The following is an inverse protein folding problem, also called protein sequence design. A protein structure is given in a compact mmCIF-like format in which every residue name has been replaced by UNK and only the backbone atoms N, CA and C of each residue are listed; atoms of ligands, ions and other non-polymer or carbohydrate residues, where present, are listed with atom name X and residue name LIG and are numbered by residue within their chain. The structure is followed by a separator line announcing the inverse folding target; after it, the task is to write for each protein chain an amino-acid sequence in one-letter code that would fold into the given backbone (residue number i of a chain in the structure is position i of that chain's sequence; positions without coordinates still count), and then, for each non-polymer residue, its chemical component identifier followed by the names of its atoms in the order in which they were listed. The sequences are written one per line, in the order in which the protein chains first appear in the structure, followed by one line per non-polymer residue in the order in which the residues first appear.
data_IF_705127533581
#
_entry.id   IF_705127533581
#
_cell.length_a   1.000
_cell.length_b   1.000
_cell.length_c   1.000
_cell.angle_alpha   90.00
_cell.angle_beta   90.00
_cell.angle_gamma   90.00
#
_symmetry.space_group_name_H-M   'P 1'
#
loop_
_entity.id
_entity.type
_entity.pdbx_description
1 polymer ?
#
# COMPACT_ATOMS: atom_id res chain seq x y z
N UNK A 1 30.33 -54.72 4.45
CA UNK A 1 31.74 -53.62 4.33
C UNK A 1 31.11 -52.60 3.66
N UNK A 2 30.86 -51.06 4.76
CA UNK A 2 31.36 -49.52 4.74
C UNK A 2 29.17 -49.24 3.89
N UNK A 3 29.12 -49.01 4.96
CA UNK A 3 28.92 -47.60 5.75
C UNK A 3 27.58 -46.67 4.20
N UNK A 4 26.74 -45.67 4.96
CA UNK A 4 26.03 -45.49 6.14
C UNK A 4 26.29 -44.48 6.37
N UNK A 5 25.58 -43.62 6.51
CA UNK A 5 25.78 -41.44 6.24
C UNK A 5 24.51 -41.21 6.76
N UNK A 6 24.35 -41.92 8.32
CA UNK A 6 23.00 -40.63 8.59
C UNK A 6 23.62 -39.36 9.01
N UNK A 7 23.47 -38.07 8.77
CA UNK A 7 23.22 -36.74 8.83
C UNK A 7 22.66 -36.53 9.78
N UNK A 8 23.36 -36.53 11.38
CA UNK A 8 23.33 -36.18 12.20
C UNK A 8 23.01 -34.55 13.15
N UNK A 9 21.63 -34.75 13.49
CA UNK A 9 21.13 -33.10 14.07
C UNK A 9 22.06 -32.74 15.48
N UNK A 10 22.84 -31.32 15.49
CA UNK A 10 23.44 -30.97 16.25
C UNK A 10 22.49 -29.79 16.58
N UNK A 11 21.37 -30.08 17.69
CA UNK A 11 22.37 -29.61 19.26
C UNK A 11 22.47 -28.13 19.08
N UNK A 12 21.66 -27.10 19.37
CA UNK A 12 21.77 -26.00 20.35
C UNK A 12 20.64 -25.95 21.81
N UNK A 13 21.15 -26.07 22.71
CA UNK A 13 20.37 -26.10 23.95
C UNK A 13 21.21 -24.68 24.49
N UNK A 14 19.97 -24.22 24.89
CA UNK A 14 19.96 -22.41 25.52
C UNK A 14 20.66 -22.95 26.60
N UNK A 15 22.16 -21.11 26.20
CA UNK A 15 22.70 -21.18 27.78
C UNK A 15 21.40 -20.43 28.41
N UNK A 16 20.93 -20.20 29.54
CA UNK A 16 20.14 -19.70 30.52
C UNK A 16 21.60 -19.50 31.87
N UNK A 17 21.90 -18.16 31.99
CA UNK A 17 22.93 -18.21 33.11
C UNK A 17 22.02 -16.94 33.96
N UNK A 18 21.52 -17.40 35.10
CA UNK A 18 20.97 -16.29 35.91
C UNK A 18 22.53 -15.97 37.04
N UNK A 19 23.06 -14.94 37.50
CA UNK A 19 24.06 -14.88 38.51
C UNK A 19 23.19 -13.84 39.11
N UNK A 20 22.64 -13.77 40.05
CA UNK A 20 22.35 -12.55 40.57
C UNK A 20 23.79 -12.13 41.11
N UNK A 21 24.37 -10.52 41.47
CA UNK A 21 24.98 -10.02 42.10
C UNK A 21 24.19 -8.43 42.16
N UNK A 22 23.40 -8.50 43.26
CA UNK A 22 23.71 -7.24 44.37
C UNK A 22 23.81 -5.95 43.70
N UNK A 23 22.57 -5.18 44.16
CA UNK A 23 22.91 -3.85 44.28
C UNK A 23 23.75 -3.29 45.57
N UNK A 24 25.01 -2.55 44.87
CA UNK A 24 25.83 -1.82 46.10
C UNK A 24 26.55 -0.80 45.30
N UNK A 25 26.50 0.49 45.24
CA UNK A 25 27.47 1.21 44.95
C UNK A 25 27.61 1.70 43.24
N UNK A 26 26.71 2.64 42.66
CA UNK A 26 27.19 3.59 41.51
C UNK A 26 26.50 5.16 41.82
N UNK A 27 26.83 5.34 42.99
CA UNK A 27 26.37 6.74 43.33
C UNK A 27 27.69 7.89 43.52
N UNK A 28 28.76 7.59 43.55
CA UNK A 28 29.97 7.64 44.02
C UNK A 28 30.63 8.54 42.48
N UNK A 29 30.38 8.49 41.11
CA UNK A 29 31.72 9.03 40.03
C UNK A 29 30.85 10.32 38.98
N UNK A 30 29.40 10.91 39.55
CA UNK A 30 29.31 12.24 39.00
C UNK A 30 29.31 13.49 39.78
N UNK A 31 30.39 13.54 40.81
CA UNK A 31 30.01 14.68 41.87
C UNK A 31 31.61 14.96 42.20
N UNK A 32 32.63 15.60 40.75
CA UNK A 32 33.84 16.14 40.62
C UNK A 32 34.54 17.26 39.54
N UNK A 33 33.18 17.56 39.29
CA UNK A 33 33.92 18.44 37.82
C UNK A 33 33.07 19.72 37.88
N UNK A 34 32.02 20.44 38.64
CA UNK A 34 31.21 21.29 38.70
C UNK A 34 31.67 22.57 39.76
N UNK A 35 32.57 22.34 40.71
CA UNK A 35 33.07 23.27 41.60
C UNK A 35 34.28 23.89 42.46
N UNK A 36 35.30 24.61 41.29
CA UNK A 36 36.07 25.15 41.43
C UNK A 36 36.59 26.03 40.43
N UNK A 37 36.26 27.29 40.02
CA UNK A 37 36.96 28.58 39.88
C UNK A 37 35.92 29.55 39.54
N UNK A 38 35.44 30.21 40.56
CA UNK A 38 34.65 31.73 40.17
C UNK A 38 35.59 32.21 41.03
N UNK A 39 35.97 33.35 40.64
CA UNK A 39 36.95 34.82 40.88
C UNK A 39 38.41 34.13 40.81
N UNK A 40 39.17 34.75 40.44
CA UNK A 40 39.68 36.31 40.39
C UNK A 40 40.46 35.85 38.99
N UNK A 41 40.18 36.99 37.45
CA UNK A 41 41.42 37.34 37.31
C UNK A 41 40.73 38.73 35.95
N UNK A 42 40.65 40.10 36.45
CA UNK A 42 40.19 40.79 35.48
C UNK A 42 41.33 40.73 34.07
N UNK A 43 40.93 40.85 32.96
CA UNK A 43 41.54 41.20 31.59
C UNK A 43 40.57 41.76 30.96
N UNK A 44 40.21 43.14 30.42
CA UNK A 44 39.73 43.83 29.56
C UNK A 44 39.99 42.87 27.87
N UNK A 45 39.59 42.21 27.58
CA UNK A 45 39.70 42.11 25.76
C UNK A 45 38.10 42.07 25.39
N UNK A 46 38.03 42.98 24.59
CA UNK A 46 36.89 43.28 23.62
C UNK A 46 35.68 42.23 23.35
N UNK A 47 34.41 42.13 23.91
CA UNK A 47 33.53 41.05 23.15
C UNK A 47 32.60 41.48 22.92
N UNK A 48 32.88 42.34 21.42
CA UNK A 48 32.09 42.62 20.48
C UNK A 48 32.28 42.24 19.09
N UNK A 49 33.35 41.41 19.18
CA UNK A 49 33.91 40.99 17.42
C UNK A 49 32.92 39.55 17.09
N UNK A 50 32.66 38.85 17.84
CA UNK A 50 32.25 37.15 18.18
C UNK A 50 30.88 36.98 17.86
N UNK A 51 29.95 37.76 17.96
CA UNK A 51 28.54 37.60 17.67
C UNK A 51 28.57 38.33 15.85
N UNK A 52 29.07 38.93 15.72
CA UNK A 52 28.76 39.42 13.88
C UNK A 52 29.57 38.46 12.79
N UNK A 53 29.75 37.09 13.00
CA UNK A 53 30.18 36.43 12.20
C UNK A 53 29.95 35.27 12.09
N UNK A 54 29.23 34.85 12.89
CA UNK A 54 27.76 33.96 12.75
C UNK A 54 26.35 34.21 12.09
N UNK A 55 26.21 35.36 12.48
CA UNK A 55 25.06 36.36 11.51
C UNK A 55 25.52 36.39 10.23
N UNK A 56 26.62 36.69 10.22
CA UNK A 56 26.99 37.12 8.76
C UNK A 56 27.08 35.45 7.74
N UNK A 57 27.88 34.78 8.32
CA UNK A 57 27.55 33.26 7.74
C UNK A 57 26.28 32.85 6.93
N UNK A 58 25.35 33.04 8.15
CA UNK A 58 23.77 33.01 7.82
C UNK A 58 23.34 33.38 6.98
N UNK A 59 23.64 34.84 7.46
CA UNK A 59 23.23 35.64 6.17
C UNK A 59 23.21 35.54 4.73
N UNK A 60 25.02 34.90 4.51
CA UNK A 60 25.94 34.58 2.95
C UNK A 60 24.78 33.58 2.63
N UNK A 61 24.79 32.42 3.83
CA UNK A 61 24.18 31.54 2.88
C UNK A 61 22.52 31.39 2.35
N UNK A 62 21.54 32.47 3.09
CA UNK A 62 20.52 33.10 2.23
C UNK A 62 20.25 33.13 1.70
N UNK A 63 21.52 34.38 1.73
CA UNK A 63 21.44 35.32 0.72
C UNK A 63 21.49 34.42 -1.17
N UNK A 64 22.59 33.91 -0.91
CA UNK A 64 23.20 32.89 -2.18
C UNK A 64 22.33 31.82 -2.63
N UNK A 65 21.26 31.37 -1.25
CA UNK A 65 20.28 30.03 -1.39
C UNK A 65 19.19 31.17 -2.71
N UNK A 66 19.05 32.60 -2.16
CA UNK A 66 17.75 33.64 -2.63
C UNK A 66 18.57 34.02 -4.52
N UNK A 67 19.78 33.88 -4.41
CA UNK A 67 20.04 34.15 -5.66
C UNK A 67 20.18 32.68 -6.84
N UNK A 68 20.51 31.93 -6.41
CA UNK A 68 20.34 30.55 -7.07
C UNK A 68 18.75 30.18 -7.34
N UNK A 69 18.20 30.32 -6.40
CA UNK A 69 16.73 30.08 -6.47
C UNK A 69 16.16 30.86 -7.40
N UNK A 70 16.55 32.13 -7.89
CA UNK A 70 16.29 33.03 -8.60
C UNK A 70 16.83 33.02 -10.25
N UNK A 71 18.68 32.30 -9.72
CA UNK A 71 18.51 32.00 -11.14
C UNK A 71 18.01 30.90 -12.09
N UNK A 72 17.86 29.70 -11.06
CA UNK A 72 16.91 28.82 -11.42
C UNK A 72 15.48 28.80 -12.03
N UNK A 73 15.00 29.51 -11.39
CA UNK A 73 13.82 30.18 -11.55
C UNK A 73 13.57 30.84 -13.37
N UNK A 74 14.30 31.52 -13.51
CA UNK A 74 14.87 32.57 -14.36
C UNK A 74 15.46 31.55 -15.77
N UNK A 75 16.03 30.34 -15.54
CA UNK A 75 16.14 29.21 -16.61
C UNK A 75 15.30 28.27 -16.68
N UNK A 76 14.45 27.99 -15.62
CA UNK A 76 13.34 27.41 -15.62
C UNK A 76 11.84 28.39 -16.72
N UNK A 77 12.11 29.20 -16.38
CA UNK A 77 11.28 29.94 -17.21
C UNK A 77 11.46 30.39 -18.74
N UNK A 78 12.55 30.41 -19.09
CA UNK A 78 12.97 30.70 -20.61
C UNK A 78 13.13 29.01 -21.20
N UNK A 79 13.45 27.81 -20.56
CA UNK A 79 13.37 27.20 -21.01
C UNK A 79 11.75 26.63 -21.30
N UNK A 80 11.01 26.85 -20.65
CA UNK A 80 9.49 26.59 -20.55
C UNK A 80 8.85 27.46 -21.73
N UNK A 81 9.31 28.76 -21.81
CA UNK A 81 8.92 30.04 -23.21
C UNK A 81 9.72 28.91 -24.36
N UNK A 82 10.35 28.63 -24.22
CA UNK A 82 11.39 28.26 -25.77
C UNK A 82 10.91 26.88 -25.96
N UNK A 83 10.41 26.14 -25.04
CA UNK A 83 9.78 24.60 -25.01
C UNK A 83 8.70 24.87 -25.99
N UNK A 84 7.27 25.54 -25.38
CA UNK A 84 6.36 25.89 -26.08
C UNK A 84 6.23 26.92 -27.09
N UNK A 85 7.30 26.99 -27.58
CA UNK A 85 7.02 27.98 -29.21
C UNK A 85 7.53 26.84 -30.45
N UNK A 86 8.62 25.52 -29.54
CA UNK A 86 9.03 24.81 -30.54
C UNK A 86 7.99 23.32 -30.33
N UNK A 87 8.03 23.05 -29.46
CA UNK A 87 7.42 21.58 -29.40
C UNK A 87 6.41 21.78 -27.71
N UNK A 88 4.74 22.19 -28.45
CA UNK A 88 4.29 22.55 -27.32
C UNK A 88 3.63 21.16 -26.71
N UNK A 89 3.49 19.67 -27.53
CA UNK A 89 2.99 18.58 -26.88
C UNK A 89 4.61 18.25 -26.07
N UNK A 90 5.79 18.30 -26.37
CA UNK A 90 6.85 17.48 -25.54
C UNK A 90 6.69 18.51 -23.86
N UNK A 91 6.15 19.84 -23.94
CA UNK A 91 5.72 20.54 -22.59
C UNK A 91 4.68 20.12 -22.40
N UNK A 92 3.52 19.50 -22.32
CA UNK A 92 2.83 19.06 -21.95
C UNK A 92 3.47 17.97 -21.02
N UNK A 93 4.18 16.90 -22.07
CA UNK A 93 4.53 16.08 -21.50
C UNK A 93 5.26 16.10 -20.26
N UNK A 94 6.12 16.68 -20.54
CA UNK A 94 7.37 17.09 -19.09
C UNK A 94 6.65 17.40 -18.10
N UNK A 95 5.76 18.26 -18.40
CA UNK A 95 5.22 19.08 -16.88
C UNK A 95 3.98 18.03 -16.39
N UNK A 96 3.62 16.62 -17.26
CA UNK A 96 3.06 15.63 -16.61
C UNK A 96 4.26 14.92 -15.84
N UNK A 97 5.43 14.84 -16.22
CA UNK A 97 6.30 14.02 -15.34
C UNK A 97 6.51 14.74 -14.16
N UNK A 98 7.38 16.01 -14.40
CA UNK A 98 7.40 17.43 -13.69
C UNK A 98 6.47 17.22 -12.01
N UNK A 99 5.00 17.14 -12.16
CA UNK A 99 3.93 17.34 -11.86
C UNK A 99 4.36 15.96 -11.15
N UNK A 100 4.37 14.99 -11.38
CA UNK A 100 4.71 13.35 -10.66
C UNK A 100 5.64 13.37 -9.90
N UNK A 101 6.43 13.85 -10.79
CA UNK A 101 7.87 13.88 -9.50
C UNK A 101 7.76 14.49 -7.95
N UNK A 102 7.04 15.46 -8.38
CA UNK A 102 6.55 16.57 -7.46
C UNK A 102 5.66 16.03 -6.10
N UNK A 103 5.10 15.12 -6.89
CA UNK A 103 3.77 14.27 -5.93
C UNK A 103 4.32 13.00 -5.15
N UNK A 104 5.41 12.39 -5.39
CA UNK A 104 6.15 11.38 -5.08
C UNK A 104 7.44 12.23 -4.42
N UNK A 105 7.77 12.74 -4.31
CA UNK A 105 8.57 13.83 -4.08
C UNK A 105 7.74 14.14 -2.18
N UNK A 106 7.00 14.75 -2.32
CA UNK A 106 5.50 14.61 -1.30
C UNK A 106 5.29 13.20 -0.17
N UNK A 107 5.02 12.10 -1.25
CA UNK A 107 4.71 11.20 -0.51
C UNK A 107 5.88 10.71 0.47
N UNK A 108 7.03 10.46 -0.56
CA UNK A 108 8.42 10.19 0.28
C UNK A 108 8.59 11.21 1.42
N UNK A 109 7.97 12.50 1.48
CA UNK A 109 8.58 13.08 2.59
C UNK A 109 7.42 12.96 4.03
N UNK A 110 6.19 12.93 3.51
CA UNK A 110 5.22 12.12 4.58
C UNK A 110 5.29 10.55 4.92
N UNK A 111 5.81 10.00 3.84
CA UNK A 111 6.39 8.86 4.61
C UNK A 111 7.63 8.72 5.64
N UNK A 112 8.20 9.03 5.79
CA UNK A 112 9.75 9.92 6.57
C UNK A 112 9.54 10.55 7.96
N UNK A 113 8.41 11.33 7.35
CA UNK A 113 7.73 11.82 8.49
C UNK A 113 7.02 10.53 9.67
N UNK A 114 6.46 10.10 8.77
CA UNK A 114 5.70 8.17 9.92
C UNK A 114 6.68 7.52 10.14
N UNK A 115 7.98 7.44 9.25
CA UNK A 115 8.91 6.74 9.90
C UNK A 115 9.54 7.14 11.15
N UNK A 116 9.51 8.67 11.06
CA UNK A 116 10.35 8.98 12.60
C UNK A 116 9.45 8.93 13.45
N UNK A 117 8.13 9.26 13.14
CA UNK A 117 7.17 9.28 14.47
C UNK A 117 6.94 7.76 14.89
N UNK A 118 6.98 6.05 14.21
CA UNK A 118 6.69 5.35 14.35
C UNK A 118 8.27 4.77 15.15
N UNK A 119 9.66 5.20 14.79
CA UNK A 119 10.59 5.37 15.91
C UNK A 119 10.62 5.73 16.91
N UNK A 120 10.27 7.12 16.83
CA UNK A 120 10.25 7.65 18.50
C UNK A 120 9.19 7.44 19.47
N UNK A 121 7.68 7.16 18.98
CA UNK A 121 6.46 6.83 19.94
C UNK A 121 6.07 5.10 19.16
N UNK A 122 6.33 4.35 20.29
CA UNK A 122 5.62 2.65 20.29
C UNK A 122 4.37 3.02 19.90
N UNK A 123 3.68 3.97 20.84
CA UNK A 123 2.44 4.09 20.80
C UNK A 123 1.09 4.97 20.04
N UNK A 124 2.23 4.97 18.85
CA UNK A 124 1.69 6.00 17.84
C UNK A 124 1.11 4.86 16.82
N UNK A 125 -0.55 5.30 16.38
CA UNK A 125 -1.24 4.78 15.48
C UNK A 125 -1.73 5.29 14.13
N UNK A 126 -1.11 5.03 12.91
CA UNK A 126 -0.89 5.43 12.02
C UNK A 126 -2.63 5.32 11.37
N UNK A 127 -3.21 6.58 10.93
CA UNK A 127 -4.44 6.98 10.53
C UNK A 127 -4.92 6.17 9.38
N UNK A 128 -5.58 5.97 8.76
CA UNK A 128 -5.62 5.58 7.40
C UNK A 128 -5.21 6.04 6.73
N UNK A 129 -4.97 7.43 6.11
CA UNK A 129 -4.59 8.25 4.81
C UNK A 129 -2.43 8.07 5.44
N UNK A 130 -2.19 8.06 6.46
CA UNK A 130 -0.91 7.69 6.54
C UNK A 130 -0.87 5.99 6.23
N UNK A 131 -1.11 4.99 6.70
CA UNK A 131 -1.10 3.74 5.94
C UNK A 131 -1.64 3.98 4.03
N UNK A 132 -2.30 4.49 3.79
CA UNK A 132 -2.09 4.97 2.42
C UNK A 132 -0.72 5.52 1.80
N UNK A 133 0.10 6.35 2.73
CA UNK A 133 0.90 6.90 2.18
C UNK A 133 1.77 6.17 2.08
N UNK A 134 1.88 5.17 3.26
CA UNK A 134 3.18 3.97 3.24
C UNK A 134 2.92 3.16 2.13
N UNK A 135 1.76 1.93 1.58
CA UNK A 135 1.37 1.04 0.95
C UNK A 135 2.03 1.90 -0.19
N UNK A 136 1.41 3.42 -0.95
CA UNK A 136 1.88 3.61 -1.71
C UNK A 136 3.64 3.42 -2.03
N UNK A 137 4.41 4.72 -1.37
CA UNK A 137 5.49 4.69 -1.20
C UNK A 137 6.45 2.96 -1.30
N UNK A 138 6.13 2.42 -0.60
CA UNK A 138 6.22 0.56 -0.45
C UNK A 138 5.78 0.11 -2.03
N UNK A 139 4.60 0.18 -2.77
CA UNK A 139 4.20 -0.35 -3.81
C UNK A 139 5.25 0.42 -5.15
N UNK A 140 5.42 1.63 -5.10
CA UNK A 140 5.94 3.12 -5.92
C UNK A 140 7.51 2.43 -5.92
N UNK A 141 7.93 2.38 -4.69
CA UNK A 141 9.43 1.87 -5.02
C UNK A 141 9.64 0.87 -5.83
N UNK A 142 9.05 -0.65 -5.98
CA UNK A 142 9.79 -1.52 -6.41
C UNK A 142 9.59 -0.79 -8.04
N UNK A 143 8.46 -0.17 -8.53
CA UNK A 143 9.24 -0.02 -9.46
C UNK A 143 9.92 1.35 -10.14
N UNK A 144 10.05 2.14 -8.78
CA UNK A 144 11.39 3.09 -9.43
C UNK A 144 12.51 2.26 -8.67
N UNK A 145 12.82 1.68 -8.20
CA UNK A 145 14.26 1.22 -7.75
C UNK A 145 15.56 0.18 -8.66
N UNK A 146 14.90 0.08 -9.72
CA UNK A 146 15.45 -0.61 -10.59
C UNK A 146 15.98 0.57 -11.59
N UNK A 147 15.22 1.77 -11.49
CA UNK A 147 15.21 2.84 -13.09
C UNK A 147 16.35 3.73 -12.41
N UNK A 148 16.32 3.79 -10.86
CA UNK A 148 17.45 4.80 -10.73
C UNK A 148 19.22 4.51 -10.86
N UNK A 149 19.30 3.02 -11.18
CA UNK A 149 20.92 3.23 -11.43
C UNK A 149 20.88 3.09 -12.99
N UNK A 150 19.89 2.96 -13.83
CA UNK A 150 19.97 3.11 -15.11
C UNK A 150 20.29 4.87 -15.49
N UNK A 151 19.26 5.38 -14.77
CA UNK A 151 19.23 7.20 -15.06
C UNK A 151 21.12 7.28 -15.26
N UNK A 152 21.87 6.58 -14.09
CA UNK A 152 23.24 7.07 -13.87
C UNK A 152 24.06 6.54 -14.95
N UNK A 153 23.90 5.71 -15.78
CA UNK A 153 24.57 4.83 -16.75
C UNK A 153 24.58 6.00 -17.99
N UNK A 154 25.66 6.39 -18.67
CA UNK A 154 25.52 6.77 -20.20
C UNK A 154 24.87 6.19 -20.96
N UNK A 155 23.72 6.86 -21.41
CA UNK A 155 22.76 6.20 -22.49
C UNK A 155 21.63 6.26 -21.84
N UNK A 156 21.12 5.53 -20.59
CA UNK A 156 20.35 5.33 -19.50
C UNK A 156 19.25 6.06 -19.38
N UNK A 157 19.35 7.56 -19.86
CA UNK A 157 18.13 8.53 -20.45
C UNK A 157 17.25 7.70 -21.48
N UNK A 158 17.92 7.17 -22.96
CA UNK A 158 17.04 7.05 -23.77
C UNK A 158 16.63 5.39 -23.29
N UNK A 159 17.36 4.78 -22.42
CA UNK A 159 17.00 3.38 -21.88
C UNK A 159 15.96 3.59 -21.53
N UNK A 160 15.54 4.49 -20.06
CA UNK A 160 14.10 4.64 -19.18
C UNK A 160 12.86 5.29 -20.00
N UNK A 161 13.24 6.13 -21.71
CA UNK A 161 12.43 6.47 -21.49
C UNK A 161 11.58 6.29 -22.59
N UNK A 162 12.33 5.66 -23.42
CA UNK A 162 11.53 4.69 -24.69
C UNK A 162 10.45 3.81 -23.97
N UNK A 163 10.58 2.66 -23.18
CA UNK A 163 9.86 2.10 -22.26
C UNK A 163 8.72 2.38 -21.38
N UNK A 164 8.91 4.10 -20.95
CA UNK A 164 8.10 4.58 -20.20
C UNK A 164 7.15 5.00 -21.22
N UNK A 165 7.21 5.41 -21.97
CA UNK A 165 6.65 6.10 -23.18
C UNK A 165 5.30 4.54 -24.13
N UNK A 166 6.06 3.35 -24.53
CA UNK A 166 5.61 2.64 -24.69
C UNK A 166 5.01 1.52 -23.94
N UNK A 167 5.05 1.61 -22.47
CA UNK A 167 4.43 0.66 -21.76
C UNK A 167 4.22 1.88 -19.80
N UNK A 168 3.42 3.01 -20.13
CA UNK A 168 3.54 3.94 -18.87
C UNK A 168 2.76 2.87 -17.63
N UNK A 169 1.64 1.90 -17.90
CA UNK A 169 0.72 1.31 -16.91
C UNK A 169 1.93 0.32 -16.13
N UNK A 170 2.95 0.03 -16.46
CA UNK A 170 3.76 -0.86 -15.98
C UNK A 170 5.05 -0.22 -15.42
N UNK A 171 5.59 0.82 -16.13
CA UNK A 171 6.55 1.30 -15.70
C UNK A 171 6.68 2.49 -14.50
N UNK A 172 5.56 3.02 -14.62
CA UNK A 172 5.33 4.62 -13.92
C UNK A 172 4.52 4.32 -12.41
N UNK A 173 4.87 4.96 -11.44
CA UNK A 173 3.75 5.00 -10.01
C UNK A 173 2.55 5.58 -10.93
N UNK A 174 1.31 5.58 -9.92
CA UNK A 174 0.11 6.16 -10.49
C UNK A 174 0.25 8.11 -10.45
N UNK A 175 1.43 8.24 -9.70
CA UNK A 175 1.38 9.93 -9.19
C UNK A 175 1.54 10.43 -10.59
N UNK A 176 1.86 9.64 -11.77
CA UNK A 176 3.00 10.29 -13.10
C UNK A 176 1.39 9.97 -14.03
N UNK A 177 0.45 9.21 -13.75
CA UNK A 177 -0.63 8.90 -14.70
C UNK A 177 -1.47 10.52 -14.75
N UNK A 178 -2.04 10.72 -15.95
CA UNK A 178 -2.88 11.69 -16.09
C UNK A 178 -4.10 11.23 -15.77
N UNK A 179 -5.40 12.33 -15.05
CA UNK A 179 -6.76 11.88 -14.60
C UNK A 179 -7.41 11.16 -15.78
N UNK A 180 -6.99 11.43 -17.16
CA UNK A 180 -7.87 10.37 -17.94
C UNK A 180 -6.91 9.31 -18.54
N UNK A 181 -6.10 8.94 -18.29
CA UNK A 181 -4.98 7.29 -18.17
C UNK A 181 -5.03 6.94 -17.21
N UNK A 182 -5.50 7.55 -16.12
CA UNK A 182 -5.69 7.05 -14.88
C UNK A 182 -6.88 5.76 -15.18
N UNK A 183 -8.12 6.89 -14.95
CA UNK A 183 -9.21 5.95 -15.43
C UNK A 183 -9.08 4.86 -16.30
N UNK A 184 -8.51 4.68 -17.24
CA UNK A 184 -8.49 3.71 -18.22
C UNK A 184 -7.28 2.57 -17.89
N UNK A 185 -6.40 3.00 -17.19
CA UNK A 185 -5.20 1.92 -16.86
C UNK A 185 -6.33 1.40 -15.41
N UNK A 186 -6.91 2.03 -14.69
CA UNK A 186 -7.71 1.22 -13.50
C UNK A 186 -8.80 0.71 -13.85
N UNK A 187 -9.38 1.03 -15.04
CA UNK A 187 -10.39 0.01 -15.96
C UNK A 187 -9.46 -0.92 -16.60
N UNK A 188 -8.48 -0.82 -16.74
CA UNK A 188 -7.77 -1.91 -17.46
C UNK A 188 -7.09 -2.98 -16.27
N UNK A 189 -6.87 -2.53 -15.30
CA UNK A 189 -6.32 -3.12 -14.44
C UNK A 189 -7.60 -4.19 -13.47
N UNK A 190 -8.89 -3.76 -13.81
CA UNK A 190 -10.25 -4.29 -13.37
C UNK A 190 -10.54 -5.35 -14.77
N UNK A 191 -10.21 -4.90 -15.52
CA UNK A 191 -11.09 -5.80 -16.89
C UNK A 191 -9.92 -7.36 -16.70
N UNK A 192 -8.40 -7.23 -16.71
CA UNK A 192 -7.90 -7.84 -16.53
C UNK A 192 -8.12 -9.17 -15.28
N UNK A 193 -8.77 -8.24 -14.07
CA UNK A 193 -9.04 -9.18 -12.71
C UNK A 193 -10.25 -10.19 -12.96
N UNK A 194 -11.44 -9.25 -13.59
CA UNK A 194 -12.44 -10.29 -13.92
C UNK A 194 -12.59 -11.50 -14.55
N UNK A 195 -11.29 -11.04 -15.69
CA UNK A 195 -11.33 -12.55 -16.32
C UNK A 195 -11.04 -13.90 -15.67
N UNK A 196 -10.07 -13.08 -14.37
CA UNK A 196 -9.79 -14.36 -13.35
C UNK A 196 -10.95 -14.81 -12.31
N UNK A 197 -11.75 -13.92 -12.72
CA UNK A 197 -12.79 -14.38 -11.73
C UNK A 197 -13.63 -15.58 -12.22
N UNK A 198 -13.78 -15.76 -12.92
CA UNK A 198 -13.99 -17.44 -13.52
C UNK A 198 -13.48 -18.80 -13.21
N UNK A 199 -12.39 -18.23 -12.78
CA UNK A 199 -11.54 -19.66 -12.18
C UNK A 199 -11.94 -19.52 -10.79
N UNK A 200 -11.76 -18.65 -9.85
CA UNK A 200 -12.52 -18.88 -8.68
C UNK A 200 -13.95 -18.97 -8.25
N UNK A 201 -14.51 -18.92 -9.41
CA UNK A 201 -16.18 -19.17 -9.23
C UNK A 201 -16.24 -20.93 -9.71
N UNK A 202 -15.29 -21.45 -10.51
CA UNK A 202 -15.58 -22.48 -11.12
C UNK A 202 -15.20 -23.25 -10.27
N UNK A 203 -14.02 -22.96 -9.33
CA UNK A 203 -13.37 -23.74 -7.60
C UNK A 203 -14.25 -24.27 -6.75
N UNK A 204 -15.95 -22.46 -6.67
CA UNK A 204 -16.26 -22.84 -5.57
C UNK A 204 -17.54 -23.48 -6.55
N UNK A 205 -18.07 -23.66 -7.55
CA UNK A 205 -18.46 -24.63 -8.25
C UNK A 205 -18.55 -26.10 -8.19
N UNK A 206 -16.91 -26.27 -8.25
CA UNK A 206 -16.90 -28.17 -7.95
C UNK A 206 -16.91 -28.69 -6.38
N UNK A 207 -16.43 -27.20 -5.28
CA UNK A 207 -16.93 -27.99 -4.30
C UNK A 207 -17.93 -28.07 -3.82
N UNK A 208 -19.35 -27.03 -4.06
CA UNK A 208 -20.61 -26.82 -4.52
C UNK A 208 -21.57 -28.75 -4.55
N UNK A 209 -20.57 -29.34 -5.77
CA UNK A 209 -20.80 -30.82 -6.25
C UNK A 209 -19.91 -31.61 -5.39
N UNK A 210 -18.57 -31.80 -5.40
CA UNK A 210 -18.27 -32.81 -5.12
C UNK A 210 -17.74 -32.55 -3.83
N UNK A 211 -17.93 -31.84 -2.81
CA UNK A 211 -17.33 -31.92 -1.36
C UNK A 211 -18.12 -32.52 -0.76
N UNK A 212 -17.44 -33.60 0.25
CA UNK A 212 -17.93 -34.58 1.34
C UNK A 212 -19.01 -33.57 1.88
N UNK A 213 -18.68 -32.34 2.84
CA UNK A 213 -18.60 -31.52 3.61
C UNK A 213 -20.74 -31.37 3.23
N UNK A 214 -21.46 -31.93 3.83
CA UNK A 214 -22.76 -31.38 3.22
C UNK A 214 -23.18 -29.91 3.46
N UNK A 215 -22.53 -29.37 5.41
CA UNK A 215 -22.51 -28.24 5.22
C UNK A 215 -21.89 -26.92 4.04
N UNK A 216 -20.91 -27.30 3.78
CA UNK A 216 -20.50 -26.45 2.41
C UNK A 216 -21.27 -26.85 1.52
N UNK A 217 -21.46 -27.40 1.05
CA UNK A 217 -22.25 -27.85 -0.13
C UNK A 217 -23.42 -27.00 -0.27
N UNK A 218 -24.34 -26.69 0.90
CA UNK A 218 -25.65 -25.87 1.36
C UNK A 218 -25.09 -24.29 0.98
N UNK A 219 -23.63 -24.00 1.68
CA UNK A 219 -23.72 -22.79 2.06
C UNK A 219 -23.00 -22.33 0.18
N UNK A 220 -22.08 -23.25 -0.20
CA UNK A 220 -21.82 -22.92 -1.44
C UNK A 220 -23.27 -23.20 -2.76
N UNK A 221 -24.65 -23.92 -2.20
CA UNK A 221 -25.43 -24.07 -3.49
C UNK A 221 -26.18 -22.60 -3.28
N UNK A 222 -26.20 -21.77 -2.11
CA UNK A 222 -26.70 -20.62 -2.37
C UNK A 222 -26.15 -19.47 -3.13
N UNK A 223 -24.73 -19.39 -2.08
CA UNK A 223 -23.92 -18.43 -3.04
C UNK A 223 -23.90 -18.49 -4.38
N UNK A 224 -23.07 -20.10 -5.26
CA UNK A 224 -23.32 -20.11 -6.10
C UNK A 224 -24.31 -19.69 -7.15
N UNK A 225 -25.50 -20.02 -6.86
CA UNK A 225 -27.13 -19.81 -7.30
C UNK A 225 -26.77 -18.06 -7.62
N UNK A 226 -27.01 -17.70 -6.41
CA UNK A 226 -27.10 -16.08 -6.15
C UNK A 226 -26.06 -15.45 -7.21
N UNK A 227 -24.74 -15.77 -7.30
CA UNK A 227 -24.00 -15.53 -7.86
C UNK A 227 -24.12 -15.88 -9.64
N UNK A 228 -24.95 -16.96 -10.16
CA UNK A 228 -25.37 -17.42 -11.54
C UNK A 228 -26.33 -16.91 -12.13
N UNK A 229 -27.31 -16.12 -10.69
CA UNK A 229 -28.44 -15.47 -11.57
C UNK A 229 -27.96 -14.08 -11.57
N UNK A 230 -26.90 -13.64 -11.64
CA UNK A 230 -26.43 -12.30 -12.02
C UNK A 230 -26.82 -11.47 -10.71
N UNK A 231 -26.96 -11.78 -9.60
CA UNK A 231 -27.15 -11.54 -8.23
C UNK A 231 -25.94 -11.39 -7.13
N UNK A 232 -25.83 -10.72 -6.28
CA UNK A 232 -24.83 -10.08 -5.50
C UNK A 232 -24.82 -10.88 -4.03
N UNK A 233 -24.35 -11.58 -3.78
CA UNK A 233 -24.39 -12.25 -2.20
C UNK A 233 -24.69 -11.56 -1.28
N UNK A 234 -25.99 -11.60 -0.30
CA UNK A 234 -25.74 -10.64 1.04
C UNK A 234 -24.78 -10.99 2.16
N UNK A 235 -24.61 -10.26 2.77
CA UNK A 235 -23.66 -9.93 4.07
C UNK A 235 -23.74 -11.54 5.16
N UNK A 236 -24.95 -11.65 5.49
CA UNK A 236 -25.03 -12.55 6.32
C UNK A 236 -25.21 -14.67 5.20
N UNK A 237 -24.87 -14.21 4.03
CA UNK A 237 -24.57 -15.58 3.15
C UNK A 237 -22.81 -15.63 3.18
N UNK A 238 -22.40 -14.22 3.16
CA UNK A 238 -20.81 -14.51 2.93
C UNK A 238 -20.41 -14.86 4.44
N UNK A 239 -20.86 -14.38 5.49
CA UNK A 239 -20.39 -14.66 6.62
C UNK A 239 -20.66 -16.29 7.35
N UNK A 240 -21.62 -16.73 6.14
CA UNK A 240 -21.46 -18.53 6.25
C UNK A 240 -20.71 -19.22 5.82
N UNK A 241 -19.86 -18.41 4.82
CA UNK A 241 -18.68 -19.03 3.64
C UNK A 241 -17.60 -19.25 4.90
N UNK A 242 -17.34 -18.27 5.63
CA UNK A 242 -16.37 -17.75 6.39
C UNK A 242 -15.19 -18.90 7.28
N UNK A 243 -16.20 -19.75 8.21
CA UNK A 243 -15.72 -21.27 8.86
C UNK A 243 -14.74 -21.75 8.12
N UNK A 244 -15.17 -22.20 6.61
CA UNK A 244 -14.72 -23.26 5.91
C UNK A 244 -13.50 -22.25 5.06
N UNK A 245 -13.60 -21.28 4.92
CA UNK A 245 -12.01 -20.24 4.27
C UNK A 245 -10.85 -20.60 5.26
N UNK A 246 -11.44 -20.75 6.89
CA UNK A 246 -10.54 -20.58 7.87
C UNK A 246 -9.90 -21.67 8.13
N UNK A 247 -10.53 -22.87 8.11
CA UNK A 247 -10.33 -24.31 8.33
C UNK A 247 -9.11 -24.74 7.52
N UNK A 248 -8.04 -24.46 8.71
CA UNK A 248 -6.68 -25.64 8.22
C UNK A 248 -7.05 -26.58 7.11
N UNK A 249 -6.64 -26.84 6.04
CA UNK A 249 -6.20 -27.95 5.07
C UNK A 249 -7.72 -27.93 4.55
N UNK A 250 -8.61 -27.27 4.91
CA UNK A 250 -9.66 -26.89 4.17
C UNK A 250 -9.98 -26.70 2.50
N UNK A 251 -10.68 -27.39 1.64
CA UNK A 251 -11.26 -26.96 0.58
C UNK A 251 -11.28 -25.55 0.12
N UNK A 252 -11.32 -24.43 1.21
CA UNK A 252 -11.53 -23.14 0.43
C UNK A 252 -10.27 -22.46 1.21
N UNK A 253 -9.55 -23.02 1.67
CA UNK A 253 -8.05 -22.52 2.36
C UNK A 253 -6.92 -22.46 1.14
N UNK A 254 -6.47 -21.06 1.45
CA UNK A 254 -5.26 -20.95 -0.08
C UNK A 254 -4.10 -21.64 0.37
N UNK A 255 -4.13 -22.00 1.55
CA UNK A 255 -2.46 -23.29 1.27
C UNK A 255 -2.56 -24.38 0.97
N UNK A 256 -3.91 -24.88 0.63
CA UNK A 256 -3.78 -25.82 -0.06
C UNK A 256 -4.16 -26.01 -1.86
N UNK A 257 -4.34 -24.22 -1.89
CA UNK A 257 -5.06 -24.11 -2.92
C UNK A 257 -3.58 -24.48 -4.00
N UNK A 258 -3.84 -25.30 -5.60
CA UNK A 258 -3.01 -25.16 -6.33
C UNK A 258 -2.64 -23.51 -6.76
N UNK A 259 -1.25 -23.68 -7.54
CA UNK A 259 -1.01 -22.55 -8.19
C UNK A 259 -1.97 -21.46 -9.24
N UNK A 260 -2.30 -22.37 -9.54
CA UNK A 260 -3.51 -21.81 -10.68
C UNK A 260 -4.21 -20.98 -9.96
N UNK A 261 -5.06 -21.37 -8.67
CA UNK A 261 -6.17 -20.78 -7.76
C UNK A 261 -5.46 -19.45 -7.43
N UNK A 262 -4.03 -19.26 -6.90
CA UNK A 262 -3.39 -18.85 -6.17
C UNK A 262 -3.01 -17.59 -6.91
N UNK A 263 -2.85 -17.56 -8.48
CA UNK A 263 -2.23 -17.27 -9.60
C UNK A 263 -3.79 -16.02 -10.03
N UNK A 264 -5.03 -16.61 -9.56
CA UNK A 264 -6.34 -15.46 -9.78
C UNK A 264 -6.70 -14.95 -8.86
N UNK A 265 -5.99 -14.97 -7.65
CA UNK A 265 -6.09 -13.92 -6.35
C UNK A 265 -5.06 -13.15 -6.22
N UNK A 266 -3.83 -13.13 -6.77
CA UNK A 266 -3.27 -12.50 -7.22
C UNK A 266 -3.99 -11.30 -7.76
N UNK A 267 -4.10 -11.67 -9.09
CA UNK A 267 -5.03 -10.35 -9.71
C UNK A 267 -6.07 -9.60 -9.13
N UNK A 268 -6.92 -10.69 -8.54
CA UNK A 268 -8.04 -9.82 -7.28
C UNK A 268 -7.59 -8.76 -6.24
N UNK A 269 -5.96 -9.34 -5.86
CA UNK A 269 -5.99 -8.13 -4.65
C UNK A 269 -4.44 -7.37 -5.28
N UNK A 270 -3.93 -7.01 -7.00
CA UNK A 270 -2.95 -6.32 -7.31
C UNK A 270 -1.78 -6.99 -6.81
N UNK A 271 -1.61 -8.23 -6.84
CA UNK A 271 -0.05 -8.49 -6.53
C UNK A 271 0.39 -9.29 -7.86
N UNK A 272 1.69 -8.97 -7.68
CA UNK A 272 2.26 -9.84 -8.89
C UNK A 272 2.70 -11.50 -9.04
N UNK A 273 1.76 -12.05 -9.89
CA UNK A 273 1.55 -13.72 -9.80
C UNK A 273 2.89 -14.14 -10.14
N UNK A 274 3.90 -13.37 -10.84
CA UNK A 274 5.38 -14.23 -11.48
C UNK A 274 5.71 -14.60 -10.08
N UNK A 275 5.45 -15.24 -8.92
CA UNK A 275 6.48 -15.69 -7.59
C UNK A 275 6.42 -16.95 -7.43
N UNK A 276 7.67 -17.48 -6.23
CA UNK A 276 7.06 -18.61 -5.96
C UNK A 276 6.08 -19.31 -5.24
N UNK A 277 4.78 -20.46 -5.03
CA UNK A 277 3.66 -20.34 -4.32
C UNK A 277 3.66 -20.05 -2.54
N UNK A 278 4.86 -20.05 -1.98
CA UNK A 278 5.22 -19.82 -0.59
C UNK A 278 5.08 -18.27 -0.91
N UNK A 279 5.41 -17.85 -1.53
CA UNK A 279 5.59 -15.75 -1.20
C UNK A 279 4.48 -15.40 -2.11
N UNK A 280 3.79 -16.23 -2.91
CA UNK A 280 2.38 -15.51 -3.44
C UNK A 280 1.55 -15.83 -2.08
N UNK A 281 1.26 -16.75 -1.39
CA UNK A 281 0.89 -16.89 -0.15
C UNK A 281 0.97 -16.43 0.77
N UNK A 282 2.19 -16.02 1.05
CA UNK A 282 2.28 -14.64 1.98
C UNK A 282 2.01 -13.32 1.82
N UNK A 283 2.03 -13.02 0.02
CA UNK A 283 2.06 -11.81 -0.11
C UNK A 283 0.19 -11.46 -0.16
N UNK A 284 -0.40 -12.34 -0.57
CA UNK A 284 -1.79 -12.55 -0.58
C UNK A 284 -2.53 -12.72 0.82
N UNK A 285 -1.83 -12.71 1.92
CA UNK A 285 -2.22 -12.37 3.44
C UNK A 285 -2.14 -11.23 3.96
N UNK A 286 -0.95 -10.68 3.48
CA UNK A 286 -0.03 -9.64 3.83
C UNK A 286 -1.33 -8.62 3.44
N UNK A 287 -1.74 -8.40 2.01
CA UNK A 287 -2.13 -7.39 1.33
C UNK A 287 -3.87 -7.70 2.18
N UNK A 288 -4.30 -9.01 1.84
CA UNK A 288 -5.43 -8.65 2.72
C UNK A 288 -5.76 -8.66 4.32
N UNK A 289 -4.68 -8.77 5.04
CA UNK A 289 -4.83 -8.05 6.46
C UNK A 289 -4.86 -6.75 5.94
N UNK A 290 -3.79 -6.32 5.27
CA UNK A 290 -3.83 -4.75 5.56
C UNK A 290 -5.03 -4.06 4.94
N UNK A 291 -5.67 -4.60 3.81
CA UNK A 291 -6.90 -4.29 3.89
C UNK A 291 -7.97 -4.41 4.85
N UNK A 292 -8.13 -5.43 5.98
CA UNK A 292 -8.76 -5.36 6.73
C UNK A 292 -8.10 -4.50 8.05
N UNK A 293 -7.17 -3.94 8.03
CA UNK A 293 -6.25 -2.76 9.34
C UNK A 293 -7.04 -1.69 8.36
N UNK A 294 -7.23 -1.33 6.60
CA UNK A 294 -7.15 -0.10 6.13
C UNK A 294 -8.94 0.17 6.59
N UNK A 295 -9.91 -1.36 6.35
CA UNK A 295 -11.32 -1.22 6.29
C UNK A 295 -11.49 -0.75 8.05
N UNK A 296 -10.74 -1.14 9.14
CA UNK A 296 -10.61 -1.00 10.54
C UNK A 296 -10.82 0.49 10.85
N UNK A 297 -9.58 1.25 10.14
CA UNK A 297 -9.13 2.69 10.25
C UNK A 297 -10.26 3.46 9.37
N UNK A 298 -10.83 3.40 8.68
CA UNK A 298 -12.21 3.56 7.81
C UNK A 298 -13.16 3.67 8.75
N UNK A 299 -13.47 2.74 9.68
CA UNK A 299 -15.16 2.32 10.54
C UNK A 299 -14.58 3.07 11.57
N UNK A 300 -13.48 3.20 12.72
CA UNK A 300 -13.21 3.73 13.65
C UNK A 300 -12.96 5.19 13.39
N UNK A 301 -12.57 5.50 12.07
CA UNK A 301 -12.62 7.29 11.78
C UNK A 301 -13.64 7.67 11.22
N UNK A 302 -14.61 7.40 11.38
CA UNK A 302 -15.76 7.62 10.47
C UNK A 302 -15.45 8.32 9.09
N UNK A 303 -14.94 7.82 8.38
CA UNK A 303 -14.20 8.55 6.94
C UNK A 303 -14.11 8.78 5.76
N UNK A 304 -15.15 7.48 5.72
CA UNK A 304 -16.07 6.78 4.65
C UNK A 304 -16.77 8.17 3.58
N UNK A 305 -17.09 8.82 4.22
CA UNK A 305 -18.54 10.02 3.74
C UNK A 305 -17.51 11.38 3.37
N UNK A 306 -15.67 11.20 3.65
CA UNK A 306 -14.97 12.60 3.94
C UNK A 306 -14.26 11.95 3.03
N UNK A 307 -13.63 11.06 2.15
CA UNK A 307 -12.67 10.32 0.91
C UNK A 307 -13.08 11.10 0.10
N UNK A 308 -12.44 11.56 -0.38
CA UNK A 308 -12.33 12.47 -2.21
C UNK A 308 -12.99 11.40 -2.88
N UNK A 309 -13.45 12.03 -3.78
CA UNK A 309 -13.98 11.11 -4.88
C UNK A 309 -12.49 10.53 -5.63
N UNK A 310 -11.46 10.89 -5.76
CA UNK A 310 -10.05 10.04 -5.57
C UNK A 310 -9.86 8.58 -5.07
N UNK A 311 -10.10 9.28 -3.87
CA UNK A 311 -9.79 8.26 -2.28
C UNK A 311 -10.81 7.15 -2.46
N UNK A 312 -12.01 7.58 -2.91
CA UNK A 312 -13.10 6.38 -2.90
C UNK A 312 -12.84 5.55 -4.14
N UNK A 313 -12.97 5.87 -5.21
CA UNK A 313 -12.63 5.19 -6.40
C UNK A 313 -11.43 4.04 -6.37
N UNK A 314 -10.35 4.92 -5.34
CA UNK A 314 -8.96 3.96 -5.02
C UNK A 314 -9.61 2.84 -4.05
N UNK A 315 -9.83 3.22 -2.74
CA UNK A 315 -11.14 2.39 -1.75
C UNK A 315 -11.42 1.09 -2.36
N UNK A 316 -12.33 1.37 -3.45
CA UNK A 316 -13.00 0.40 -3.68
C UNK A 316 -12.12 -0.77 -4.93
N UNK A 317 -11.06 0.35 -5.78
CA UNK A 317 -10.07 -0.65 -6.34
C UNK A 317 -9.64 -2.40 -5.94
N UNK A 318 -8.78 -1.12 -4.15
CA UNK A 318 -8.20 -2.07 -3.46
C UNK A 318 -8.67 -3.38 -2.92
N UNK A 319 -10.31 -3.29 -3.04
CA UNK A 319 -11.17 -4.13 -2.79
C UNK A 319 -12.01 -5.23 -3.54
N UNK A 320 -11.51 -5.02 -4.86
CA UNK A 320 -11.81 -6.04 -6.37
C UNK A 320 -12.87 -5.07 -6.91
N UNK A 321 -13.08 -3.85 -6.85
CA UNK A 321 -14.28 -2.88 -7.16
C UNK A 321 -13.89 -1.63 -8.44
N UNK A 322 -14.67 -2.08 -9.43
CA UNK A 322 -14.08 -1.22 -10.68
C UNK A 322 -14.77 0.34 -10.32
N UNK A 323 -13.92 1.30 -9.17
CA UNK A 323 -14.91 2.21 -9.02
C UNK A 323 -14.64 3.42 -10.47
N UNK A 324 -14.45 3.20 -10.81
CA UNK A 324 -13.67 4.41 -12.16
C UNK A 324 -14.35 4.30 -13.04
N UNK A 325 -15.96 3.58 -12.80
CA UNK A 325 -16.66 3.05 -13.57
C UNK A 325 -18.35 3.41 -13.18
N UNK A 326 -18.46 3.90 -12.09
CA UNK A 326 -19.47 3.95 -11.26
C UNK A 326 -19.69 5.48 -10.76
N UNK A 327 -21.12 5.94 -10.58
CA UNK A 327 -21.20 6.53 -9.46
C UNK A 327 -21.20 7.56 -8.17
N UNK A 328 -20.43 8.66 -7.51
CA UNK A 328 -19.89 8.33 -6.28
C UNK A 328 -21.02 7.76 -5.13
N UNK A 329 -22.03 7.66 -5.71
CA UNK A 329 -23.52 7.28 -4.34
C UNK A 329 -23.04 5.72 -4.39
N UNK A 330 -22.65 5.10 -6.03
CA UNK A 330 -22.58 3.85 -5.97
C UNK A 330 -21.25 2.99 -4.94
N UNK A 331 -20.77 3.54 -5.23
CA UNK A 331 -19.14 2.97 -4.80
C UNK A 331 -19.14 3.62 -3.10
N UNK A 332 -20.19 4.89 -2.66
CA UNK A 332 -20.43 4.65 -1.26
C UNK A 332 -20.85 3.83 -0.27
N UNK A 333 -22.22 3.46 -1.59
CA UNK A 333 -23.08 2.09 -1.22
C UNK A 333 -22.23 0.46 -1.22
N UNK A 334 -21.79 0.61 -1.59
CA UNK A 334 -21.21 -0.71 -1.83
C UNK A 334 -19.73 -1.08 -0.64
N UNK A 335 -18.61 0.44 -0.60
CA UNK A 335 -17.86 0.53 0.23
C UNK A 335 -18.45 0.75 1.47
N UNK A 336 -19.61 0.84 2.12
CA UNK A 336 -20.25 0.54 3.30
C UNK A 336 -20.59 -0.74 3.46
N UNK A 337 -21.68 -1.54 2.51
CA UNK A 337 -21.54 -2.81 2.43
C UNK A 337 -20.53 -3.76 2.95
N UNK A 338 -19.58 -3.26 1.98
CA UNK A 338 -17.94 -4.02 2.19
C UNK A 338 -17.99 -4.19 3.79
N UNK A 339 -17.67 -2.57 4.38
CA UNK A 339 -16.69 -2.59 5.40
C UNK A 339 -17.71 -3.02 7.04
N UNK A 340 -18.80 -3.42 6.78
CA UNK A 340 -20.37 -3.35 7.36
C UNK A 340 -19.44 -5.58 7.58
N UNK A 341 -19.00 -5.66 6.27
CA UNK A 341 -18.55 -7.53 6.13
C UNK A 341 -17.44 -7.69 7.10
N UNK A 342 -16.37 -6.58 6.52
CA UNK A 342 -14.90 -7.09 6.82
C UNK A 342 -14.54 -6.33 8.31
N UNK A 343 -15.41 -5.81 8.98
CA UNK A 343 -15.41 -5.31 10.63
C UNK A 343 -15.57 -6.48 11.29
N UNK A 344 -16.22 -7.34 10.90
CA UNK A 344 -16.49 -8.29 11.71
C UNK A 344 -15.18 -9.11 11.52
N UNK A 345 -14.40 -9.05 10.66
CA UNK A 345 -13.38 -10.30 10.49
C UNK A 345 -11.83 -10.13 10.68
N UNK A 346 -11.23 -10.94 11.71
CA UNK A 346 -9.97 -10.82 12.57
C UNK A 346 -8.23 -11.06 10.94
N UNK A 347 -7.29 -11.03 11.46
CA UNK A 347 -6.08 -11.13 10.69
C UNK A 347 -5.82 -12.43 10.02
N UNK A 348 -6.79 -13.35 10.84
CA UNK A 348 -6.92 -15.17 10.71
C UNK A 348 -8.06 -15.45 9.25
N UNK A 349 -8.94 -14.17 8.66
CA UNK A 349 -9.95 -14.34 7.68
C UNK A 349 -9.38 -13.84 6.45
N UNK A 350 -7.57 -14.01 6.23
CA UNK A 350 -7.63 -13.49 5.30
C UNK A 350 -8.13 -14.32 3.60
N UNK A 351 -8.34 -15.45 3.90
CA UNK A 351 -8.76 -15.92 2.44
C UNK A 351 -10.22 -16.23 2.29
N UNK A 352 -11.32 -15.85 3.25
CA UNK A 352 -12.26 -15.72 3.18
C UNK A 352 -12.70 -13.96 2.74
N UNK A 353 -11.75 -12.63 3.01
CA UNK A 353 -11.88 -11.85 2.27
C UNK A 353 -11.64 -11.84 1.11
N UNK A 354 -10.22 -12.79 0.69
CA UNK A 354 -9.78 -12.55 -0.69
C UNK A 354 -11.40 -13.67 -1.67
N UNK A 355 -12.13 -14.17 -1.17
CA UNK A 355 -13.04 -14.50 -1.99
C UNK A 355 -14.14 -14.03 -1.76
N UNK A 356 -14.42 -13.15 -0.70
CA UNK A 356 -15.08 -12.03 -0.62
C UNK A 356 -15.32 -10.90 -1.75
N UNK A 357 -13.86 -10.26 -1.66
CA UNK A 357 -13.47 -9.72 -3.10
C UNK A 357 -14.38 -9.90 -4.04
N UNK A 358 -14.19 -11.22 -4.78
CA UNK A 358 -14.39 -11.70 -6.29
C UNK A 358 -16.10 -11.61 -6.21
N UNK A 359 -16.57 -12.11 -4.91
CA UNK A 359 -17.52 -12.53 -4.90
C UNK A 359 -18.71 -11.39 -5.07
N UNK A 360 -18.38 -10.28 -3.95
CA UNK A 360 -19.18 -8.97 -3.97
C UNK A 360 -18.81 -8.37 -4.82
N UNK A 361 -17.55 -8.28 -6.04
CA UNK A 361 -17.46 -7.12 -7.31
C UNK A 361 -17.68 -7.63 -8.06
N UNK A 362 -17.58 -9.57 -8.50
CA UNK A 362 -18.13 -9.69 -9.99
C UNK A 362 -19.11 -8.74 -10.82
N UNK A 363 -20.48 -9.11 -9.67
CA UNK A 363 -21.94 -8.74 -10.55
C UNK A 363 -22.22 -7.28 -10.14
N UNK A 364 -21.25 -6.53 -9.32
CA UNK A 364 -21.88 -5.42 -8.52
C UNK A 364 -21.51 -4.78 -9.91
N UNK A 365 -22.71 -3.43 -10.15
CA UNK A 365 -23.10 -2.31 -11.47
C UNK A 365 -23.78 -0.84 -11.00
N UNK A 366 -23.80 -0.35 -11.80
CA UNK A 366 -24.16 0.89 -11.47
C UNK A 366 -25.51 0.56 -11.41
N UNK A 367 -26.37 -0.25 -12.41
CA UNK A 367 -27.69 -0.43 -12.97
C UNK A 367 -28.19 -1.07 -11.70
N UNK A 368 -27.80 -2.36 -10.97
CA UNK A 368 -28.34 -3.04 -9.80
C UNK A 368 -28.05 -2.18 -8.45
N UNK A 369 -27.09 -1.00 -8.64
CA UNK A 369 -27.15 -0.32 -7.41
C UNK A 369 -28.50 0.26 -7.57
N UNK A 370 -28.77 1.13 -9.07
CA UNK A 370 -29.89 1.55 -8.77
C UNK A 370 -31.45 1.10 -8.92
N UNK A 371 -31.52 0.15 -9.34
CA UNK A 371 -32.69 -0.87 -9.15
C UNK A 371 -32.66 -1.53 -7.65
N UNK A 372 -32.00 -1.35 -6.79
CA UNK A 372 -32.01 -1.40 -5.15
C UNK A 372 -32.66 -0.40 -4.59
N UNK A 373 -31.96 0.59 -5.12
CA UNK A 373 -32.07 2.25 -3.90
C UNK A 373 -33.70 2.36 -4.53
N UNK A 374 -34.21 2.24 -6.01
CA UNK A 374 -35.39 2.13 -6.39
C UNK A 374 -36.34 1.59 -5.64
N UNK A 375 -36.21 0.21 -5.81
CA UNK A 375 -36.92 -0.53 -4.37
C UNK A 375 -37.21 -0.37 -3.52
N UNK A 376 -36.39 0.06 -2.65
CA UNK A 376 -35.75 0.26 -1.37
C UNK A 376 -36.80 1.66 -1.08
N UNK A 377 -37.05 2.90 -1.92
CA UNK A 377 -37.80 3.98 -1.89
C UNK A 377 -39.65 3.93 -2.06
N UNK A 378 -39.96 3.08 -2.37
CA UNK A 378 -41.40 2.76 -2.39
C UNK A 378 -41.81 1.25 -1.35
#
# INVERSE_FOLDING_TARGET
MLCGIQVQRSIFRPLTLHKRLSCRNVENCAVSYTRKKKQTFSQNVSISVLHTRTFSVTNRVQQQNNSLTKWISKLKKNVDDTLEQYAPAMKQYFDYLSNGMQQEWKNSKAYWKIWKKERNDVTFKKSYREEMVVYNVHRNAIKVAPLLPILVMPLGFFIVFVPIYLFPRYILPQSFWTGKQRRQILSAIHNDRSIEYGIIVHHLNYHKLNNEDYQLKMVLKDICKTVSDGQIPSNKDMVALRPFCRQPGGALNGDQMVYLLLRAFCYTIMVSPLQPPSWIRHRLRSNAQLVLRLDRLLNRSKLVEQLSHEELVYACLMRGLNGAQLSHQAMLYWLRNWISLTTTCDDGDTWFVLHAMVLLSMNYSELKYKRKVFDSSV
#
